data_IF_201227567959
#
_entry.id   IF_201227567959
#
_cell.length_a   1.000
_cell.length_b   1.000
_cell.length_c   1.000
_cell.angle_alpha   90.00
_cell.angle_beta   90.00
_cell.angle_gamma   90.00
#
_symmetry.space_group_name_H-M   'P 1'
#
loop_
_entity.id
_entity.type
_entity.pdbx_description
1 polymer ?
#
# COMPACT_ATOMS: atom_id res chain seq x y z
N UNK A 1 -6.68 21.84 -15.39
CA UNK A 1 -7.45 20.23 -14.83
C UNK A 1 -7.95 19.53 -16.05
N UNK A 2 -8.03 18.70 -16.33
CA UNK A 2 -9.04 18.02 -17.02
C UNK A 2 -10.35 17.90 -16.64
N UNK A 3 -11.14 17.72 -18.07
CA UNK A 3 -12.75 17.40 -17.41
C UNK A 3 -12.77 16.58 -16.51
N UNK A 4 -12.26 15.34 -16.66
CA UNK A 4 -12.64 14.52 -15.48
C UNK A 4 -12.48 14.99 -14.00
N UNK A 5 -11.38 15.32 -13.69
CA UNK A 5 -10.63 16.27 -13.18
C UNK A 5 -11.90 16.66 -12.11
N UNK A 6 -12.82 17.76 -12.83
CA UNK A 6 -13.74 18.81 -12.26
C UNK A 6 -15.23 17.72 -12.06
N UNK A 7 -15.20 16.87 -12.98
CA UNK A 7 -16.21 15.57 -13.15
C UNK A 7 -16.07 14.98 -12.07
N UNK A 8 -14.65 14.42 -11.43
CA UNK A 8 -14.58 13.60 -10.24
C UNK A 8 -14.84 14.87 -8.95
N UNK A 9 -14.19 15.70 -8.47
CA UNK A 9 -14.74 16.86 -7.46
C UNK A 9 -16.49 17.22 -7.31
N UNK A 10 -16.86 17.01 -8.41
CA UNK A 10 -18.65 17.33 -8.68
C UNK A 10 -19.39 16.12 -8.21
N UNK A 11 -18.83 14.66 -8.63
CA UNK A 11 -19.41 13.65 -8.62
C UNK A 11 -18.48 13.46 -6.75
N UNK A 12 -17.81 13.69 -6.12
CA UNK A 12 -17.55 13.59 -4.73
C UNK A 12 -18.23 14.33 -3.89
N UNK A 13 -18.66 15.84 -4.56
CA UNK A 13 -19.87 16.27 -3.55
C UNK A 13 -20.91 16.17 -3.51
N UNK A 14 -21.18 15.43 -4.67
CA UNK A 14 -22.77 14.31 -4.68
C UNK A 14 -22.50 13.44 -3.50
N UNK A 15 -21.84 12.90 -3.09
CA UNK A 15 -21.91 11.64 -2.45
C UNK A 15 -21.45 12.06 -0.91
N UNK A 16 -20.65 13.34 -0.95
CA UNK A 16 -20.54 13.90 0.64
C UNK A 16 -22.41 14.70 0.96
N UNK A 17 -22.95 14.91 -0.03
CA UNK A 17 -24.36 15.04 0.22
C UNK A 17 -25.10 13.91 0.99
N UNK A 18 -25.07 13.11 -0.48
CA UNK A 18 -25.36 12.10 0.18
C UNK A 18 -25.13 11.37 1.65
N UNK A 19 -24.38 11.18 1.78
CA UNK A 19 -23.32 10.55 3.00
C UNK A 19 -23.79 11.35 4.19
N UNK A 20 -23.92 12.86 4.40
CA UNK A 20 -24.48 14.02 5.48
C UNK A 20 -25.84 13.98 5.46
N UNK A 21 -26.54 13.05 4.17
CA UNK A 21 -28.09 13.36 4.56
C UNK A 21 -28.47 14.84 4.23
N UNK A 22 -27.75 15.08 2.99
CA UNK A 22 -28.33 16.29 2.08
C UNK A 22 -29.44 16.46 1.65
N UNK A 23 -29.80 17.13 0.48
CA UNK A 23 -31.06 17.40 -0.55
C UNK A 23 -30.77 16.15 -1.43
N UNK A 24 -31.64 15.18 -1.40
CA UNK A 24 -31.64 14.23 -2.76
C UNK A 24 -30.93 15.08 -3.86
N UNK A 25 -31.89 15.97 -4.42
CA UNK A 25 -32.51 16.65 -5.36
C UNK A 25 -30.72 17.14 -5.60
N UNK A 26 -30.35 18.07 -4.86
CA UNK A 26 -28.98 18.63 -5.28
C UNK A 26 -27.88 17.73 -5.49
N UNK A 27 -28.05 16.68 -4.48
CA UNK A 27 -26.40 15.34 -4.74
C UNK A 27 -27.04 15.10 -6.56
N UNK A 28 -27.96 14.72 -6.92
CA UNK A 28 -28.59 14.57 -8.04
C UNK A 28 -28.22 15.38 -9.20
N UNK A 29 -28.24 16.88 -8.79
CA UNK A 29 -28.25 18.22 -9.92
C UNK A 29 -26.18 17.72 -10.02
N UNK A 30 -25.65 17.61 -8.64
CA UNK A 30 -23.92 17.43 -8.68
C UNK A 30 -23.63 15.93 -9.73
N UNK A 31 -24.20 15.39 -9.29
CA UNK A 31 -23.65 13.55 -9.81
C UNK A 31 -24.42 13.69 -11.59
N UNK A 32 -24.90 14.15 -12.14
CA UNK A 32 -25.56 14.88 -13.22
C UNK A 32 -24.39 16.16 -14.09
N UNK A 33 -24.38 16.93 -13.77
CA UNK A 33 -22.89 17.82 -13.56
C UNK A 33 -22.12 16.98 -13.93
N UNK A 34 -21.14 16.28 -12.69
CA UNK A 34 -20.47 15.50 -12.84
C UNK A 34 -20.60 14.64 -14.62
N UNK A 35 -20.94 13.88 -14.58
CA UNK A 35 -21.77 12.89 -16.28
C UNK A 35 -21.95 13.56 -17.25
N UNK A 36 -22.32 14.86 -17.44
CA UNK A 36 -22.45 15.90 -18.08
C UNK A 36 -20.78 16.20 -18.66
N UNK A 37 -20.16 16.78 -17.51
CA UNK A 37 -19.01 17.22 -17.71
C UNK A 37 -17.79 16.05 -18.27
N UNK A 38 -17.98 15.06 -18.02
CA UNK A 38 -16.94 13.79 -18.05
C UNK A 38 -17.25 13.35 -19.34
N UNK A 39 -18.19 13.24 -20.06
CA UNK A 39 -18.57 13.47 -21.53
C UNK A 39 -18.09 14.45 -22.78
N UNK A 40 -17.76 15.29 -22.03
CA UNK A 40 -17.34 16.92 -23.34
C UNK A 40 -16.22 16.54 -23.96
N UNK A 41 -16.62 16.31 -25.06
CA UNK A 41 -15.35 16.35 -26.22
C UNK A 41 -14.48 18.01 -26.15
N UNK A 42 -15.05 18.34 -25.68
CA UNK A 42 -14.40 20.36 -25.47
C UNK A 42 -14.11 20.89 -24.17
N UNK A 43 -12.89 20.64 -23.72
CA UNK A 43 -12.55 22.17 -22.32
C UNK A 43 -13.60 22.14 -21.66
N UNK A 44 -13.39 22.22 -20.66
CA UNK A 44 -14.81 22.77 -19.75
C UNK A 44 -14.19 24.27 -19.41
N UNK A 45 -12.78 24.61 -19.67
CA UNK A 45 -11.80 25.95 -19.35
C UNK A 45 -12.75 26.57 -20.63
N UNK A 46 -12.64 26.37 -21.85
CA UNK A 46 -12.63 26.83 -22.91
C UNK A 46 -14.39 27.66 -23.44
N UNK A 47 -15.11 26.20 -22.63
CA UNK A 47 -17.38 27.00 -22.34
C UNK A 47 -17.16 27.79 -21.12
N UNK A 48 -16.18 27.81 -20.42
CA UNK A 48 -16.71 28.78 -19.26
C UNK A 48 -16.20 29.97 -19.60
N UNK A 49 -14.95 30.35 -20.61
CA UNK A 49 -14.55 31.58 -20.93
C UNK A 49 -15.56 32.20 -21.66
N UNK A 50 -15.94 31.42 -22.80
CA UNK A 50 -17.40 31.63 -23.78
C UNK A 50 -18.46 31.93 -23.46
N UNK A 51 -18.86 31.66 -22.24
CA UNK A 51 -20.27 31.56 -20.95
C UNK A 51 -21.09 30.42 -21.23
N UNK A 52 -20.67 29.66 -22.25
CA UNK A 52 -22.04 28.44 -22.94
C UNK A 52 -21.34 27.00 -21.72
N UNK A 53 -21.67 27.21 -20.51
CA UNK A 53 -21.15 26.19 -19.64
C UNK A 53 -23.13 25.62 -19.19
N UNK A 54 -23.84 26.96 -18.83
CA UNK A 54 -25.16 26.99 -19.06
C UNK A 54 -25.99 26.26 -20.06
N UNK A 55 -25.49 26.12 -21.09
CA UNK A 55 -26.45 25.46 -22.54
C UNK A 55 -25.86 23.83 -22.12
N UNK A 56 -25.54 23.40 -21.52
CA UNK A 56 -24.96 22.42 -20.93
C UNK A 56 -26.15 21.42 -20.01
N UNK A 57 -26.76 20.41 -20.69
CA UNK A 57 -28.00 19.60 -19.92
C UNK A 57 -27.25 19.55 -18.66
N UNK A 58 -28.10 19.90 -17.89
CA UNK A 58 -27.75 19.64 -16.10
C UNK A 58 -26.89 20.22 -15.83
N UNK A 59 -26.37 21.65 -16.53
CA UNK A 59 -25.77 23.09 -15.99
C UNK A 59 -26.33 24.14 -15.79
N UNK A 60 -27.12 24.62 -14.63
CA UNK A 60 -27.42 25.48 -14.14
C UNK A 60 -26.16 26.67 -13.87
N UNK A 61 -26.75 28.04 -13.74
CA UNK A 61 -25.78 28.99 -13.31
C UNK A 61 -25.38 28.72 -11.97
N UNK A 62 -25.65 28.19 -11.23
CA UNK A 62 -24.88 27.76 -9.86
C UNK A 62 -24.26 26.59 -10.06
N UNK A 63 -24.66 25.57 -10.89
CA UNK A 63 -23.56 24.73 -10.75
C UNK A 63 -22.19 25.47 -11.62
N UNK A 64 -22.00 26.35 -12.38
CA UNK A 64 -21.58 27.12 -13.32
C UNK A 64 -20.65 27.83 -13.02
N UNK A 65 -20.82 28.05 -11.52
CA UNK A 65 -20.05 29.28 -11.02
C UNK A 65 -19.04 28.60 -10.05
N UNK A 66 -19.76 27.09 -9.44
CA UNK A 66 -18.94 26.02 -8.75
C UNK A 66 -17.94 25.28 -9.59
N UNK A 67 -18.24 25.59 -10.67
CA UNK A 67 -17.12 24.82 -11.68
C UNK A 67 -16.31 25.72 -11.93
N UNK A 68 -16.66 27.43 -11.88
CA UNK A 68 -15.58 28.27 -11.68
C UNK A 68 -14.25 28.17 -10.95
N UNK A 69 -15.11 28.20 -9.80
CA UNK A 69 -14.41 28.06 -8.60
C UNK A 69 -13.37 26.65 -8.30
N UNK A 70 -13.56 25.54 -8.85
CA UNK A 70 -13.02 24.38 -9.49
C UNK A 70 -12.07 24.46 -10.26
N UNK A 71 -11.95 25.42 -11.35
CA UNK A 71 -11.24 25.65 -11.99
C UNK A 71 -9.95 26.42 -11.19
N UNK A 72 -10.02 27.43 -10.67
CA UNK A 72 -9.36 28.19 -10.29
C UNK A 72 -8.81 28.21 -9.03
N UNK A 73 -9.61 27.33 -8.09
CA UNK A 73 -9.07 27.24 -6.81
C UNK A 73 -8.93 25.65 -6.29
N UNK A 74 -9.55 24.65 -7.08
CA UNK A 74 -9.46 23.17 -6.93
C UNK A 74 -10.89 23.01 -5.88
N UNK A 75 -11.80 23.54 -5.31
CA UNK A 75 -12.66 23.24 -4.61
C UNK A 75 -14.04 24.42 -4.57
N UNK A 76 -14.73 24.48 -3.77
CA UNK A 76 -15.81 25.57 -3.67
C UNK A 76 -16.37 25.21 -2.24
N UNK A 77 -16.96 26.40 -1.63
CA UNK A 77 -17.27 26.02 -0.53
C UNK A 77 -18.01 24.72 0.35
N UNK A 78 -19.36 24.87 -0.48
CA UNK A 78 -20.12 23.82 -0.11
C UNK A 78 -19.63 22.28 0.11
N UNK A 79 -18.44 22.13 -0.73
CA UNK A 79 -17.43 20.77 -0.77
C UNK A 79 -16.48 20.92 0.36
N UNK A 80 -16.13 22.06 0.68
CA UNK A 80 -15.01 21.90 2.03
C UNK A 80 -15.87 21.74 3.41
N UNK A 81 -17.31 22.67 3.32
CA UNK A 81 -18.17 22.45 4.55
C UNK A 81 -18.50 20.84 4.78
N UNK A 82 -19.37 20.30 3.92
CA UNK A 82 -19.40 18.71 3.59
C UNK A 82 -18.07 17.70 3.76
N UNK A 83 -17.03 18.18 3.56
CA UNK A 83 -15.91 17.11 3.52
C UNK A 83 -15.20 17.77 5.25
N UNK A 84 -15.71 18.57 5.83
CA UNK A 84 -15.42 18.56 7.54
C UNK A 84 -16.36 17.97 8.19
N UNK A 85 -17.36 17.86 7.63
CA UNK A 85 -18.80 17.42 8.41
C UNK A 85 -18.55 15.55 8.27
N UNK A 86 -17.58 15.35 7.24
CA UNK A 86 -17.36 13.34 7.19
C UNK A 86 -16.25 13.12 7.98
N UNK A 87 -16.17 12.10 8.67
CA UNK A 87 -15.36 11.89 9.36
C UNK A 87 -14.33 11.42 8.54
N UNK A 88 -12.72 11.39 8.55
CA UNK A 88 -11.99 11.36 7.53
C UNK A 88 -11.83 10.12 6.67
N UNK A 89 -11.61 8.74 7.69
CA UNK A 89 -11.76 7.41 7.12
C UNK A 89 -13.00 7.04 6.56
N UNK A 90 -14.22 7.76 6.62
CA UNK A 90 -15.34 7.43 6.11
C UNK A 90 -15.27 7.54 4.59
N UNK A 91 -14.52 8.04 4.06
CA UNK A 91 -14.47 7.99 2.71
C UNK A 91 -13.83 6.93 2.24
N UNK A 92 -12.83 5.95 2.84
CA UNK A 92 -11.81 4.46 2.68
C UNK A 92 -12.98 3.83 3.21
N UNK A 93 -13.90 3.65 3.99
CA UNK A 93 -15.19 2.78 3.65
C UNK A 93 -15.90 2.57 2.74
N UNK A 94 -15.92 3.90 2.00
CA UNK A 94 -17.03 3.92 0.67
C UNK A 94 -16.13 3.42 -0.36
N UNK A 95 -14.36 2.85 -0.35
CA UNK A 95 -13.94 2.49 -1.28
C UNK A 95 -14.15 0.89 -1.37
N UNK A 96 -14.48 0.41 0.04
CA UNK A 96 -14.89 -1.26 -0.27
C UNK A 96 -16.32 -1.08 -1.05
N UNK A 97 -15.85 -2.40 -2.39
CA UNK A 97 -16.56 -2.50 -3.02
C UNK A 97 -17.97 -3.22 -2.59
N UNK A 98 -18.75 -2.70 -2.80
CA UNK A 98 -20.49 -2.85 -2.85
C UNK A 98 -20.68 -1.91 -1.48
N UNK A 99 -19.95 -0.86 -1.33
CA UNK A 99 -20.63 0.04 0.16
C UNK A 99 -20.11 1.51 -0.82
N UNK A 100 -21.72 1.92 -0.81
CA UNK A 100 -22.09 3.38 -2.25
C UNK A 100 -22.57 4.41 -0.46
N UNK A 101 -22.11 5.07 -0.79
CA UNK A 101 -23.12 6.14 -0.29
C UNK A 101 -24.24 6.27 1.21
N UNK A 102 -25.41 5.36 0.61
CA UNK A 102 -26.20 5.46 1.51
C UNK A 102 -25.75 4.13 2.53
N UNK A 103 -25.07 2.82 2.30
CA UNK A 103 -25.31 1.59 2.82
C UNK A 103 -24.26 2.31 4.00
N UNK A 104 -22.49 3.33 3.29
CA UNK A 104 -21.44 3.86 4.02
C UNK A 104 -22.42 4.75 5.02
N UNK A 105 -23.36 5.39 4.97
CA UNK A 105 -24.22 6.57 5.71
C UNK A 105 -24.93 5.74 6.88
N UNK A 106 -25.33 4.70 6.71
CA UNK A 106 -26.06 3.43 7.39
C UNK A 106 -25.01 3.04 8.60
N UNK A 107 -24.00 2.50 7.98
CA UNK A 107 -23.09 2.06 9.23
C UNK A 107 -22.65 3.51 9.67
N UNK A 108 -21.99 4.70 9.84
CA UNK A 108 -22.00 5.56 10.07
C UNK A 108 -22.90 5.73 11.34
N UNK A 109 -24.00 6.10 10.81
CA UNK A 109 -25.21 6.69 12.03
C UNK A 109 -25.93 5.50 12.63
N UNK A 110 -25.72 4.25 12.16
CA UNK A 110 -26.43 3.30 12.90
C UNK A 110 -25.29 2.66 13.74
N UNK A 111 -23.88 2.21 13.26
CA UNK A 111 -23.26 1.42 14.13
C UNK A 111 -21.81 2.50 14.43
N UNK A 112 -22.15 3.92 13.84
CA UNK A 112 -20.69 4.63 14.33
C UNK A 112 -19.65 4.12 13.80
N UNK A 113 -19.63 3.69 12.47
CA UNK A 113 -18.63 3.07 11.71
C UNK A 113 -17.75 4.06 11.13
N UNK A 114 -16.92 4.82 11.68
CA UNK A 114 -16.02 5.94 10.75
C UNK A 114 -14.84 5.29 10.05
N UNK A 115 -14.32 4.09 10.34
CA UNK A 115 -12.96 3.44 9.74
C UNK A 115 -13.00 2.14 9.34
N UNK A 116 -12.00 1.88 8.24
CA UNK A 116 -12.26 0.37 7.96
C UNK A 116 -12.14 -0.64 8.84
N UNK A 117 -11.31 -0.15 10.30
CA UNK A 117 -10.56 -0.85 11.42
C UNK A 117 -12.32 -0.95 11.86
N UNK A 118 -12.90 -0.15 12.06
CA UNK A 118 -14.10 -0.42 13.02
C UNK A 118 -15.43 -0.97 12.01
N UNK A 119 -15.01 -0.99 10.49
CA UNK A 119 -15.79 -1.59 9.97
C UNK A 119 -15.48 -3.22 9.90
N UNK A 120 -14.71 -3.46 9.99
CA UNK A 120 -14.07 -5.04 9.88
C UNK A 120 -14.77 -5.31 11.36
N UNK A 121 -14.63 -4.80 12.43
CA UNK A 121 -14.89 -4.81 13.78
C UNK A 121 -16.63 -5.32 14.01
N UNK A 122 -17.17 -4.56 13.31
CA UNK A 122 -18.70 -4.68 13.15
C UNK A 122 -19.38 -5.65 12.27
N UNK A 123 -18.22 -5.81 11.19
CA UNK A 123 -18.12 -7.32 10.49
C UNK A 123 -18.28 -8.54 11.10
N UNK A 124 -17.12 -8.36 11.77
CA UNK A 124 -16.79 -10.14 12.79
C UNK A 124 -17.46 -10.12 13.74
N UNK A 125 -18.12 -8.89 14.59
CA UNK A 125 -19.20 -9.13 15.75
C UNK A 125 -20.35 -9.42 15.04
N UNK A 126 -21.01 -10.03 13.72
CA UNK A 126 -22.05 -10.07 13.19
C UNK A 126 -23.32 -8.29 12.94
N UNK A 127 -22.37 -7.31 13.99
CA UNK A 127 -23.12 -6.40 14.30
C UNK A 127 -23.80 -5.61 13.01
N UNK A 128 -23.38 -5.21 11.57
CA UNK A 128 -23.81 -5.07 10.47
C UNK A 128 -25.24 -5.52 10.25
N UNK A 129 -25.10 -6.56 10.69
CA UNK A 129 -26.23 -7.74 9.93
C UNK A 129 -27.86 -6.81 10.33
N UNK A 130 -27.36 -6.56 11.59
CA UNK A 130 -28.93 -6.06 12.69
C UNK A 130 -29.12 -4.64 11.53
N UNK A 131 -28.35 -4.39 10.34
CA UNK A 131 -29.21 -2.94 9.35
C UNK A 131 -29.80 -4.12 8.21
N UNK A 132 -31.19 -3.51 8.17
CA UNK A 132 -31.28 -3.95 6.63
C UNK A 132 -30.63 -3.75 5.81
N UNK A 133 -31.05 -4.79 4.56
CA UNK A 133 -30.06 -4.92 3.31
C UNK A 133 -28.55 -5.05 3.75
N UNK A 134 -28.22 -5.45 4.95
CA UNK A 134 -26.97 -6.38 5.49
C UNK A 134 -26.73 -7.52 5.80
N UNK A 135 -27.79 -8.63 4.74
CA UNK A 135 -27.69 -10.32 5.57
C UNK A 135 -26.08 -10.50 5.27
N UNK A 136 -26.46 -11.99 5.61
CA UNK A 136 -24.53 -12.34 5.98
C UNK A 136 -23.84 -12.38 4.71
N UNK A 137 -24.29 -12.55 3.04
CA UNK A 137 -23.72 -12.32 2.19
C UNK A 137 -23.45 -10.88 1.73
N UNK A 138 -23.83 -10.23 2.72
CA UNK A 138 -23.24 -8.66 2.20
C UNK A 138 -21.97 -8.84 2.73
N UNK A 139 -22.36 -8.77 4.35
CA UNK A 139 -21.38 -9.13 5.11
C UNK A 139 -19.99 -9.89 4.85
N UNK A 140 -20.15 -11.18 4.21
CA UNK A 140 -18.99 -11.69 3.63
C UNK A 140 -18.17 -11.24 2.65
N UNK A 141 -19.11 -10.10 1.70
CA UNK A 141 -18.51 -9.49 0.38
C UNK A 141 -17.51 -8.29 0.93
N UNK A 142 -18.33 -7.85 2.39
CA UNK A 142 -17.88 -6.82 2.71
C UNK A 142 -16.09 -7.28 3.64
N UNK A 143 -16.10 -7.87 3.95
CA UNK A 143 -14.93 -8.72 4.93
C UNK A 143 -13.97 -9.08 3.56
N UNK A 144 -14.64 -9.71 2.52
CA UNK A 144 -13.61 -9.95 1.42
C UNK A 144 -13.10 -9.20 0.38
N UNK A 145 -13.82 -7.78 0.17
CA UNK A 145 -13.22 -6.88 -0.94
C UNK A 145 -12.74 -6.15 0.59
N UNK A 146 -12.44 -6.00 2.13
CA UNK A 146 -11.83 -5.15 3.33
C UNK A 146 -10.74 -6.17 2.93
N UNK A 147 -10.29 -6.92 2.87
CA UNK A 147 -9.43 -7.62 2.50
C UNK A 147 -8.45 -7.32 1.49
N UNK A 148 -9.14 -7.45 0.22
CA UNK A 148 -8.68 -7.25 -1.24
C UNK A 148 -8.11 -5.57 -0.76
N UNK A 149 -9.13 -4.62 -0.34
CA UNK A 149 -8.61 -3.53 -0.28
C UNK A 149 -7.31 -3.11 0.36
N UNK A 150 -7.41 -3.55 1.57
CA UNK A 150 -6.03 -3.83 2.48
C UNK A 150 -4.58 -3.96 1.56
N UNK A 151 -5.12 -4.97 0.88
CA UNK A 151 -3.95 -6.17 0.07
C UNK A 151 -3.42 -4.83 -0.69
N UNK A 152 -4.18 -4.60 -1.31
CA UNK A 152 -3.90 -2.94 -2.24
C UNK A 152 -3.06 -2.00 -2.01
N UNK A 153 -3.18 -1.55 -1.02
CA UNK A 153 -3.04 -0.59 0.08
C UNK A 153 -1.56 0.02 0.88
N UNK A 154 -1.41 -1.43 1.28
CA UNK A 154 -0.57 -1.61 1.80
C UNK A 154 0.28 -2.27 1.05
N UNK A 155 0.78 -2.43 -0.35
CA UNK A 155 1.54 -2.69 -1.69
C UNK A 155 2.51 -1.57 -2.10
N UNK A 156 3.74 -1.29 -1.70
CA UNK A 156 4.68 -0.49 -2.57
C UNK A 156 4.97 -0.74 -4.05
N UNK A 157 5.46 0.01 -4.88
CA UNK A 157 6.05 -0.46 -6.04
C UNK A 157 7.59 -0.92 -5.64
N UNK A 158 8.06 -1.89 -6.78
CA UNK A 158 9.81 -2.14 -6.18
C UNK A 158 10.19 -0.60 -6.38
N UNK A 159 10.17 -0.06 -7.17
CA UNK A 159 10.91 1.65 -7.27
C UNK A 159 11.17 2.40 -5.87
N UNK A 160 9.57 2.70 -5.53
CA UNK A 160 9.56 3.80 -4.63
C UNK A 160 9.67 2.99 -2.99
N UNK A 161 9.68 1.64 -3.16
CA UNK A 161 10.12 1.10 -1.80
C UNK A 161 11.37 0.82 -1.86
N UNK A 162 12.04 0.84 -3.13
CA UNK A 162 13.83 0.84 -2.73
C UNK A 162 14.57 2.08 -2.95
N UNK A 163 14.07 3.04 -3.45
CA UNK A 163 14.43 4.30 -3.05
C UNK A 163 14.23 5.10 -1.38
N UNK A 164 13.09 4.03 -1.08
CA UNK A 164 12.88 4.75 0.24
C UNK A 164 14.12 3.71 1.35
N UNK A 165 13.38 2.65 1.33
CA UNK A 165 14.81 2.18 1.83
C UNK A 165 16.31 2.06 1.24
N UNK A 166 16.90 2.43 0.25
CA UNK A 166 18.51 2.16 -0.14
C UNK A 166 18.78 3.92 1.42
N UNK A 167 17.71 4.78 0.38
CA UNK A 167 18.22 5.81 1.92
C UNK A 167 18.19 5.98 2.81
N UNK A 168 17.30 4.58 3.93
CA UNK A 168 17.42 4.28 5.04
C UNK A 168 18.30 3.68 5.55
N UNK A 169 18.76 2.45 4.47
CA UNK A 169 20.20 1.69 4.71
C UNK A 169 21.75 2.63 4.96
N UNK A 170 21.24 3.86 3.74
CA UNK A 170 22.85 4.41 3.96
C UNK A 170 23.21 5.35 5.37
N UNK A 171 21.73 5.83 6.24
CA UNK A 171 21.65 5.95 7.21
C UNK A 171 21.94 4.89 8.86
N UNK A 172 21.46 3.63 8.12
CA UNK A 172 22.10 2.67 9.33
C UNK A 172 23.39 1.88 9.01
N UNK A 173 24.22 1.95 8.05
CA UNK A 173 25.21 1.70 7.60
C UNK A 173 26.54 2.48 7.96
N UNK A 174 25.81 4.26 8.58
CA UNK A 174 26.44 4.62 9.34
C UNK A 174 26.49 4.76 10.74
N UNK A 175 25.61 4.00 11.57
CA UNK A 175 25.47 4.13 12.77
C UNK A 175 26.13 3.12 13.74
N UNK A 176 27.45 4.21 14.81
CA UNK A 176 28.20 2.71 15.58
C UNK A 176 27.47 1.52 15.93
N UNK A 177 28.06 0.66 15.95
CA UNK A 177 27.51 -0.45 16.57
C UNK A 177 26.95 -1.53 15.18
N UNK A 178 26.52 -1.09 13.93
CA UNK A 178 26.70 -2.07 12.94
C UNK A 178 27.85 -1.90 12.12
N UNK A 179 27.95 -3.74 12.33
CA UNK A 179 29.24 -3.98 11.29
C UNK A 179 29.00 -3.92 9.92
N UNK A 180 27.39 -4.25 9.50
CA UNK A 180 27.30 -3.95 8.31
C UNK A 180 25.81 -4.34 8.12
N UNK A 181 25.19 -4.00 7.37
CA UNK A 181 23.30 -3.73 6.80
C UNK A 181 23.25 -4.21 5.45
N UNK A 182 22.35 -4.93 4.93
CA UNK A 182 21.69 -5.10 3.68
C UNK A 182 20.58 -5.07 3.89
N UNK A 183 19.98 -4.48 2.00
CA UNK A 183 18.00 -5.21 2.28
C UNK A 183 18.15 -6.89 1.92
N UNK A 184 16.80 -7.38 2.24
CA UNK A 184 16.57 -8.44 2.52
C UNK A 184 15.04 -8.76 1.98
N UNK A 185 14.59 -9.47 1.94
CA UNK A 185 13.06 -9.97 1.83
C UNK A 185 12.66 -9.34 0.68
N UNK A 186 11.22 -9.19 0.07
CA UNK A 186 11.23 -9.36 -1.35
C UNK A 186 11.79 -8.18 -2.08
N UNK A 187 12.11 -6.75 -1.71
CA UNK A 187 12.65 -5.82 -2.51
C UNK A 187 13.90 -6.56 -2.90
N UNK A 188 15.35 -7.60 -2.74
CA UNK A 188 16.20 -8.14 -2.79
C UNK A 188 16.08 -9.10 -4.09
N UNK A 189 14.83 -9.68 -4.01
CA UNK A 189 13.93 -10.42 -4.97
C UNK A 189 13.64 -9.82 -6.22
N UNK A 190 13.78 -8.46 -6.10
CA UNK A 190 13.30 -7.58 -7.23
C UNK A 190 11.69 -7.67 -7.27
N UNK A 191 10.60 -8.09 -6.31
CA UNK A 191 9.54 -8.16 -6.54
C UNK A 191 8.67 -6.87 -7.08
N UNK A 192 8.05 -6.98 -8.19
CA UNK A 192 7.60 -5.98 -8.63
C UNK A 192 6.62 -4.88 -7.64
N UNK A 193 5.95 -6.00 -7.01
CA UNK A 193 5.51 -4.82 -5.30
C UNK A 193 5.93 -5.71 -4.65
N UNK A 194 6.00 -5.16 -3.06
CA UNK A 194 6.16 -5.52 -1.44
C UNK A 194 5.27 -5.29 -0.99
N UNK A 195 4.73 -5.70 0.43
CA UNK A 195 3.88 -4.93 1.47
C UNK A 195 5.01 -4.34 2.23
N UNK A 196 6.04 -4.70 2.77
CA UNK A 196 6.72 -3.98 3.60
C UNK A 196 8.57 -4.11 2.75
N UNK A 197 9.24 -3.37 3.29
CA UNK A 197 10.64 -3.21 3.32
C UNK A 197 11.42 -4.26 4.39
N UNK A 198 12.28 -4.88 4.04
CA UNK A 198 13.24 -5.66 4.73
C UNK A 198 14.85 -5.05 5.33
N UNK A 199 15.11 -4.97 5.89
CA UNK A 199 16.71 -4.96 6.00
C UNK A 199 17.20 -5.71 7.24
N UNK A 200 18.28 -6.23 6.80
CA UNK A 200 19.21 -7.04 7.82
C UNK A 200 20.83 -5.89 8.28
N UNK A 201 20.53 -6.12 9.80
CA UNK A 201 21.26 -5.74 10.59
C UNK A 201 22.72 -6.82 11.47
N UNK A 202 23.60 -6.82 10.44
CA UNK A 202 24.83 -7.54 11.64
C UNK A 202 25.21 -6.33 12.88
N UNK A 203 25.41 -6.84 13.53
CA UNK A 203 26.01 -6.29 15.55
C UNK A 203 26.34 -7.44 16.06
N UNK A 204 27.48 -6.93 17.01
CA UNK A 204 28.23 -7.94 18.70
C UNK A 204 27.57 -7.23 19.42
N UNK A 205 27.01 -6.09 19.20
CA UNK A 205 25.74 -5.13 20.24
C UNK A 205 24.53 -4.78 20.17
N UNK A 206 23.35 -5.97 20.59
CA UNK A 206 22.45 -5.58 20.03
C UNK A 206 21.99 -4.59 21.15
N UNK A 207 21.54 -4.78 22.02
CA UNK A 207 20.98 -3.56 23.54
C UNK A 207 21.30 -2.16 22.52
N UNK A 208 22.56 -2.16 22.23
CA UNK A 208 22.91 -0.66 22.13
C UNK A 208 22.32 0.24 20.75
N UNK A 209 22.72 -1.50 19.56
CA UNK A 209 21.91 -1.15 18.40
C UNK A 209 20.71 -0.33 17.99
N UNK A 210 19.99 -1.55 18.93
CA UNK A 210 18.24 -1.37 19.17
C UNK A 210 17.43 0.06 18.76
N UNK A 211 17.81 1.05 20.00
CA UNK A 211 17.31 2.12 20.29
C UNK A 211 17.65 3.14 18.98
N UNK A 212 18.98 3.24 18.56
CA UNK A 212 19.65 3.78 17.16
C UNK A 212 18.78 3.49 16.05
N UNK A 213 18.51 2.42 15.75
CA UNK A 213 18.11 1.73 14.96
C UNK A 213 16.42 2.46 14.72
N UNK A 214 15.80 2.46 16.22
CA UNK A 214 14.33 2.65 16.44
C UNK A 214 14.33 4.58 16.59
N UNK A 215 15.51 5.13 16.41
CA UNK A 215 15.55 7.00 16.70
C UNK A 215 15.36 6.81 14.41
N UNK A 216 15.93 6.21 13.90
CA UNK A 216 15.55 6.18 12.38
C UNK A 216 14.01 5.58 11.88
N UNK A 217 13.06 5.58 12.47
CA UNK A 217 11.74 5.01 12.18
C UNK A 217 10.94 5.75 12.73
N UNK A 218 9.90 5.73 11.78
CA UNK A 218 8.59 6.03 12.48
C UNK A 218 7.49 4.74 13.08
N UNK A 219 7.22 5.68 14.25
CA UNK A 219 6.43 4.08 15.07
C UNK A 219 6.93 3.07 15.09
N UNK A 220 8.10 3.29 15.83
CA UNK A 220 9.28 1.44 16.05
C UNK A 220 8.71 0.95 17.35
N UNK A 221 8.37 -0.40 17.33
CA UNK A 221 7.75 -1.27 17.71
C UNK A 221 9.05 -2.72 18.08
N UNK A 222 9.22 -3.35 18.76
CA UNK A 222 9.89 -4.61 19.24
C UNK A 222 9.28 -5.55 18.60
N UNK A 223 9.56 -6.24 17.80
CA UNK A 223 9.64 -7.64 17.23
C UNK A 223 10.49 -9.08 17.26
N UNK A 224 10.20 -10.35 17.53
CA UNK A 224 10.93 -11.67 17.85
C UNK A 224 12.40 -11.62 16.77
N UNK A 225 12.32 -10.56 15.84
CA UNK A 225 13.06 -10.73 14.77
C UNK A 225 13.62 -9.54 14.60
N UNK A 226 13.41 -8.53 15.54
CA UNK A 226 14.29 -7.10 15.23
C UNK A 226 13.23 -5.90 16.22
N UNK A 227 12.86 -4.77 15.18
CA UNK A 227 12.82 -3.93 14.75
C UNK A 227 11.13 -3.66 14.07
N UNK A 228 9.61 -3.30 14.25
CA UNK A 228 9.21 -2.85 12.77
C UNK A 228 9.44 -1.21 13.08
N UNK A 229 8.84 -0.85 12.10
CA UNK A 229 7.85 0.41 12.45
C UNK A 229 7.83 1.16 10.72
N UNK A 230 8.04 2.18 10.56
CA UNK A 230 7.72 3.30 8.61
C UNK A 230 9.17 3.77 8.53
N UNK A 231 9.51 3.83 7.48
CA UNK A 231 10.26 4.88 6.65
C UNK A 231 9.57 6.55 7.17
N UNK A 232 10.45 7.74 6.64
CA UNK A 232 9.78 8.67 6.32
C UNK A 232 8.94 8.80 5.23
N UNK A 233 9.02 7.96 4.51
CA UNK A 233 7.68 8.03 2.92
C UNK A 233 6.96 7.07 3.19
N UNK A 234 6.47 6.57 4.67
CA UNK A 234 5.65 5.67 5.00
C UNK A 234 5.54 4.28 4.83
N UNK A 235 6.37 4.06 3.79
CA UNK A 235 6.92 2.37 3.74
C UNK A 235 6.93 1.25 5.12
N UNK A 236 6.40 0.30 5.38
CA UNK A 236 6.93 -0.43 6.54
C UNK A 236 7.61 -0.84 6.57
N UNK A 237 8.35 -1.12 7.79
CA UNK A 237 9.84 -1.50 7.36
C UNK A 237 9.89 -2.81 8.49
N UNK A 238 10.63 -3.95 7.93
CA UNK A 238 11.27 -4.82 8.61
C UNK A 238 12.81 -4.43 9.23
N UNK A 239 13.34 -4.32 10.40
CA UNK A 239 14.59 -4.86 10.72
C UNK A 239 14.87 -5.55 11.41
N UNK A 240 15.98 -6.88 10.47
CA UNK A 240 16.11 -7.73 11.16
C UNK A 240 17.72 -7.69 12.21
N UNK A 241 17.93 -8.38 12.95
CA UNK A 241 18.92 -8.39 13.75
C UNK A 241 20.12 -9.79 13.96
N UNK A 242 21.60 -9.42 13.75
CA UNK A 242 21.87 -10.77 14.10
C UNK A 242 23.54 -11.06 14.18
N UNK A 243 23.88 -11.59 14.76
CA UNK A 243 25.18 -11.83 14.85
C UNK A 243 26.24 -11.63 13.61
N UNK A 244 27.41 -11.00 13.44
CA UNK A 244 28.60 -10.79 12.40
C UNK A 244 28.57 -12.11 12.36
N UNK A 245 29.18 -13.12 12.54
CA UNK A 245 29.06 -14.45 12.27
C UNK A 245 28.52 -15.54 11.39
N UNK A 246 26.99 -14.93 11.47
CA UNK A 246 25.56 -15.61 10.51
C UNK A 246 25.17 -14.62 10.06
N UNK A 247 25.28 -13.62 9.50
CA UNK A 247 25.56 -12.59 9.06
C UNK A 247 24.72 -13.36 7.45
N UNK A 248 25.79 -14.19 6.69
CA UNK A 248 25.12 -14.80 5.69
C UNK A 248 23.85 -15.55 5.23
N UNK A 249 23.69 -16.41 6.21
CA UNK A 249 22.76 -17.14 7.11
C UNK A 249 21.66 -16.62 7.08
N UNK A 250 21.34 -15.48 7.68
CA UNK A 250 20.19 -14.67 8.15
C UNK A 250 20.03 -13.97 7.28
N UNK A 251 21.17 -13.46 5.90
CA UNK A 251 20.58 -12.68 4.90
C UNK A 251 20.05 -13.75 3.75
N UNK A 252 20.40 -14.87 3.73
CA UNK A 252 19.90 -16.05 2.93
C UNK A 252 18.53 -16.35 3.20
N UNK A 253 18.46 -16.54 4.39
CA UNK A 253 16.80 -16.68 5.29
C UNK A 253 15.90 -15.47 5.32
N UNK A 254 16.61 -14.36 5.33
CA UNK A 254 15.62 -13.15 5.37
C UNK A 254 15.38 -13.25 4.12
N UNK A 255 15.94 -13.46 3.22
CA UNK A 255 15.79 -12.72 1.62
C UNK A 255 14.86 -13.68 0.85
N UNK A 256 14.85 -15.00 1.53
CA UNK A 256 14.06 -15.83 1.30
C UNK A 256 14.06 -16.28 -0.27
N UNK A 257 12.46 -17.04 -1.12
CA UNK A 257 11.42 -16.51 0.10
C UNK A 257 11.55 -17.57 0.77
N UNK A 258 10.26 -18.14 1.89
CA UNK A 258 10.11 -19.44 2.56
C UNK A 258 9.93 -20.64 1.67
N UNK A 259 9.61 -20.59 0.55
CA UNK A 259 9.70 -21.84 -0.82
C UNK A 259 11.27 -21.92 -1.04
N UNK A 260 11.80 -21.31 -1.30
CA UNK A 260 13.22 -21.44 -1.85
C UNK A 260 14.08 -22.02 -0.47
N UNK A 261 13.77 -21.62 0.77
CA UNK A 261 14.48 -21.82 2.22
C UNK A 261 14.31 -23.37 2.67
N UNK A 262 12.76 -23.78 2.38
CA UNK A 262 12.59 -24.76 2.39
C UNK A 262 12.93 -25.85 1.75
N UNK A 263 12.89 -25.50 0.33
CA UNK A 263 13.65 -25.90 -0.75
C UNK A 263 14.73 -26.41 -0.85
N UNK A 264 16.06 -25.90 0.05
CA UNK A 264 17.31 -25.91 0.33
C UNK A 264 17.41 -26.94 1.34
N UNK A 265 16.57 -26.43 2.36
CA UNK A 265 16.44 -27.57 3.78
C UNK A 265 16.59 -28.68 3.95
N UNK A 266 14.69 -29.07 2.83
CA UNK A 266 14.72 -30.79 2.63
C UNK A 266 15.95 -31.30 1.85
N UNK A 267 16.36 -30.26 1.01
CA UNK A 267 17.25 -31.38 -0.14
C UNK A 267 18.87 -31.31 0.97
N UNK A 268 19.14 -30.35 1.14
CA UNK A 268 20.85 -30.48 1.91
C UNK A 268 20.63 -30.56 3.20
N UNK A 269 19.88 -29.94 3.82
CA UNK A 269 19.31 -29.84 5.52
C UNK A 269 19.82 -28.68 5.90
N UNK A 270 19.17 -28.21 6.95
CA UNK A 270 19.27 -26.79 7.51
C UNK A 270 20.69 -26.14 7.52
N UNK A 271 21.12 -25.00 6.75
CA UNK A 271 22.44 -24.62 6.81
C UNK A 271 23.01 -24.07 8.28
N UNK A 272 24.20 -24.03 8.84
CA UNK A 272 24.72 -24.07 9.98
C UNK A 272 24.55 -22.00 9.68
N UNK A 273 25.46 -21.59 10.75
CA UNK A 273 25.67 -20.28 10.62
C UNK A 273 26.77 -19.75 9.96
N UNK A 274 27.02 -19.28 8.84
CA UNK A 274 27.73 -18.51 7.92
C UNK A 274 28.14 -17.11 7.65
N UNK A 275 29.12 -16.45 7.43
CA UNK A 275 29.26 -15.35 7.77
C UNK A 275 29.17 -14.53 6.13
N UNK A 276 28.80 -14.94 5.22
CA UNK A 276 28.38 -15.24 3.71
C UNK A 276 27.50 -15.99 2.82
N UNK A 277 26.80 -15.69 2.22
CA UNK A 277 25.80 -16.19 1.61
C UNK A 277 26.27 -17.48 0.51
N UNK A 278 28.02 -16.80 0.04
CA UNK A 278 28.38 -17.68 -0.57
C UNK A 278 29.46 -19.37 -0.09
N UNK A 279 29.42 -18.52 1.64
CA UNK A 279 29.71 -19.73 2.26
C UNK A 279 28.96 -20.54 2.78
N UNK A 280 27.81 -20.15 2.99
CA UNK A 280 26.39 -21.56 3.06
C UNK A 280 26.20 -22.15 1.70
N UNK A 281 26.12 -21.52 0.74
CA UNK A 281 26.01 -22.28 -0.95
C UNK A 281 26.87 -23.38 -0.80
N UNK A 282 28.04 -22.96 -0.42
CA UNK A 282 29.29 -24.20 -0.78
C UNK A 282 29.48 -25.16 0.51
N UNK A 283 28.60 -24.68 1.62
CA UNK A 283 28.59 -26.04 2.78
C UNK A 283 27.26 -27.07 2.64
N UNK A 284 26.47 -26.30 1.61
CA UNK A 284 25.29 -27.01 1.23
C UNK A 284 25.37 -28.10 -0.10
N UNK A 285 26.67 -27.56 -0.91
CA UNK A 285 26.97 -27.98 -2.12
C UNK A 285 26.16 -27.75 -2.89
N UNK A 286 25.66 -26.38 -3.23
CA UNK A 286 24.83 -25.44 -4.14
C UNK A 286 25.63 -24.39 -4.64
N UNK A 287 25.62 -24.28 -6.23
CA UNK A 287 25.67 -22.88 -6.09
C UNK A 287 25.15 -21.80 -5.74
N UNK A 288 25.61 -20.65 -5.58
CA UNK A 288 24.82 -19.45 -5.16
C UNK A 288 23.63 -19.24 -6.17
N UNK A 289 22.42 -19.19 -5.72
CA UNK A 289 21.12 -19.35 -6.47
C UNK A 289 21.16 -17.66 -6.66
N UNK A 290 20.67 -17.16 -7.62
CA UNK A 290 20.37 -15.50 -7.84
C UNK A 290 19.10 -14.82 -7.19
N UNK A 291 18.94 -13.87 -6.17
CA UNK A 291 17.91 -13.39 -5.12
C UNK A 291 16.83 -13.51 -6.18
N UNK A 292 16.61 -13.34 -7.42
CA UNK A 292 15.33 -13.02 -8.33
C UNK A 292 15.15 -14.38 -8.35
N UNK A 293 15.57 -15.54 -8.67
CA UNK A 293 15.21 -16.98 -8.86
C UNK A 293 14.29 -17.79 -7.46
N UNK A 294 14.33 -16.67 -6.56
CA UNK A 294 14.35 -17.32 -4.84
C UNK A 294 12.69 -17.59 -4.59
N UNK A 295 12.11 -18.17 -5.47
CA UNK A 295 10.89 -18.22 -5.66
C UNK A 295 9.64 -20.23 -5.37
N UNK A 296 11.10 -20.89 -5.09
CA UNK A 296 10.94 -22.73 -4.96
C UNK A 296 9.76 -22.92 -6.42
N UNK A 297 10.55 -22.43 -7.36
CA UNK A 297 9.88 -22.62 -8.68
C UNK A 297 10.94 -24.07 -9.66
N UNK A 298 11.83 -24.44 -8.56
CA UNK A 298 12.83 -25.27 -9.53
C UNK A 298 14.00 -24.93 -9.07
N UNK A 299 14.56 -23.84 -8.62
CA UNK A 299 15.67 -22.93 -8.89
C UNK A 299 16.96 -23.96 -8.07
N UNK A 300 16.37 -24.82 -7.20
CA UNK A 300 17.11 -25.28 -6.52
C UNK A 300 17.94 -26.55 -7.25
N UNK A 301 16.55 -27.15 -7.53
CA UNK A 301 16.83 -28.67 -8.45
C UNK A 301 18.12 -27.96 -10.13
N UNK A 302 17.65 -27.17 -10.60
CA UNK A 302 18.78 -26.40 -11.86
C UNK A 302 19.95 -26.34 -11.21
N UNK A 303 19.93 -25.49 -9.62
CA UNK A 303 21.45 -25.74 -9.18
C UNK A 303 21.96 -26.46 -8.70
N UNK A 304 21.12 -27.69 -8.01
CA UNK A 304 22.36 -28.57 -8.06
C UNK A 304 22.61 -29.34 -9.31
N UNK A 305 21.94 -29.74 -10.48
CA UNK A 305 22.19 -30.35 -11.39
C UNK A 305 23.29 -28.95 -12.57
N UNK A 306 23.27 -28.03 -11.53
CA UNK A 306 24.72 -26.52 -12.90
C UNK A 306 23.69 -26.50 -13.94
N UNK A 307 22.24 -26.26 -14.26
CA UNK A 307 21.20 -25.55 -14.90
C UNK A 307 21.20 -24.39 -14.37
N UNK A 308 21.18 -23.77 -14.09
CA UNK A 308 20.73 -22.25 -13.52
C UNK A 308 20.61 -21.49 -14.94
N UNK A 309 19.97 -20.75 -15.14
CA UNK A 309 19.97 -19.94 -16.34
C UNK A 309 20.81 -18.92 -16.24
N UNK A 310 21.24 -18.58 -17.69
CA UNK A 310 21.74 -17.17 -17.71
C UNK A 310 21.35 -15.92 -17.39
N UNK A 311 21.32 -15.18 -16.47
CA UNK A 311 20.45 -14.02 -16.09
C UNK A 311 20.82 -12.74 -17.60
N UNK A 312 20.02 -11.80 -17.37
CA UNK A 312 20.66 -10.11 -17.86
C UNK A 312 20.73 -9.37 -16.63
N UNK A 313 21.95 -8.66 -17.20
CA UNK A 313 22.71 -7.73 -16.22
C UNK A 313 22.06 -6.65 -16.50
N UNK A 314 22.70 -5.18 -15.85
CA UNK A 314 22.61 -4.09 -16.41
C UNK A 314 23.41 -3.70 -17.41
N UNK A 315 25.10 -4.43 -17.58
CA UNK A 315 26.05 -4.40 -18.33
C UNK A 315 25.85 -5.07 -19.91
N UNK A 316 24.09 -5.79 -20.17
CA UNK A 316 23.67 -6.07 -21.42
C UNK A 316 22.73 -5.13 -21.85
N UNK A 317 22.46 -4.07 -21.07
CA UNK A 317 21.08 -2.95 -21.39
C UNK A 317 22.11 -2.16 -22.25
N UNK A 318 22.45 -2.00 -24.06
CA UNK A 318 22.33 -0.22 -24.25
C UNK A 318 22.25 0.82 -24.16
#
# INVERSE_FOLDING_TARGET
MSNDDIASVLQETADLLELTGGNEYRARAFSRAARSLSGLDDAVADRLEAGTLVDINGIGDAMADHVADILHGGSFELRDELHSAVPPGLMDVMQVQGLGTKRTRRLWTELDVTSLDELEQAAEEDRITTLDGFGPKTQQNILDNLRQLRRYESKWRLADAWAATQSFLDRVQSLEGVDRAAITGALRRQRATVEQAEVLVATSKPEGVHDRLASHLDDPSQTDAGLAGHLAEGVPVQVHVAAPNRFGTAWWRTTGSSEHCTAVEDREGAPGDHKTEAALYRAVGLPVVPPVLREGQGEVEAGAADQLPSLLSTDDLD
#
